data_IF_733838795476
#
_entry.id   IF_733838795476
#
_cell.length_a   1.000
_cell.length_b   1.000
_cell.length_c   1.000
_cell.angle_alpha   90.00
_cell.angle_beta   90.00
_cell.angle_gamma   90.00
#
_symmetry.space_group_name_H-M   'P 1'
#
loop_
_entity.id
_entity.type
_entity.pdbx_description
1 polymer ?
#
# COMPACT_ATOMS: atom_id res chain seq x y z
N UNK A 1 -16.15 -12.98 -10.68
CA UNK A 1 -17.16 -13.28 -10.04
C UNK A 1 -16.18 -13.05 -8.24
N UNK A 2 -17.31 -12.30 -7.53
CA UNK A 2 -16.67 -11.97 -6.38
C UNK A 2 -16.33 -13.84 -5.26
N UNK A 3 -14.94 -13.94 -4.93
CA UNK A 3 -14.98 -15.54 -4.50
C UNK A 3 -14.68 -15.01 -2.98
N UNK A 4 -14.62 -16.30 -1.82
CA UNK A 4 -14.01 -15.69 -1.08
C UNK A 4 -12.66 -15.59 -0.54
N UNK A 5 -11.81 -16.04 -1.49
CA UNK A 5 -10.43 -15.62 -1.54
C UNK A 5 -10.44 -14.13 -1.70
N UNK A 6 -10.94 -13.37 -2.62
CA UNK A 6 -10.94 -11.92 -2.83
C UNK A 6 -10.83 -11.30 -1.74
N UNK A 7 -12.43 -11.69 -0.64
CA UNK A 7 -12.54 -11.11 0.50
C UNK A 7 -11.36 -10.99 1.19
N UNK A 8 -11.06 -12.17 1.79
CA UNK A 8 -9.64 -12.32 2.15
C UNK A 8 -8.47 -11.78 2.29
N UNK A 9 -8.09 -11.75 0.95
CA UNK A 9 -7.14 -11.01 0.61
C UNK A 9 -7.05 -9.72 0.49
N UNK A 10 -8.66 -9.33 0.34
CA UNK A 10 -8.94 -7.64 0.25
C UNK A 10 -8.39 -7.42 1.81
N UNK A 11 -9.29 -7.88 2.51
CA UNK A 11 -8.95 -7.71 4.20
C UNK A 11 -7.63 -8.20 5.18
N UNK A 12 -6.51 -8.43 4.43
CA UNK A 12 -5.37 -9.25 4.74
C UNK A 12 -4.68 -7.82 4.28
N UNK A 13 -4.45 -7.73 3.45
CA UNK A 13 -3.95 -6.52 2.73
C UNK A 13 -4.28 -5.26 2.87
N UNK A 14 -6.05 -4.68 3.43
CA UNK A 14 -5.34 -3.78 3.93
C UNK A 14 -5.44 -3.60 5.60
N UNK A 15 -5.55 -4.77 6.34
CA UNK A 15 -5.03 -4.73 7.61
C UNK A 15 -2.99 -4.15 7.79
N UNK A 16 -2.85 -4.69 6.38
CA UNK A 16 -1.12 -4.78 6.17
C UNK A 16 -1.45 -2.86 5.80
N UNK A 17 -1.85 -2.65 5.22
CA UNK A 17 -1.73 -1.16 4.72
C UNK A 17 -2.03 -0.03 5.58
N UNK A 18 -2.94 -0.41 6.17
CA UNK A 18 -3.19 1.01 7.51
C UNK A 18 -1.69 0.39 8.68
N UNK A 19 -1.58 -0.76 9.22
CA UNK A 19 -0.66 -1.15 10.03
C UNK A 19 0.55 -0.39 9.20
N UNK A 20 1.01 -1.02 8.36
CA UNK A 20 2.38 -0.01 7.72
C UNK A 20 1.72 1.49 7.58
N UNK A 21 0.76 1.84 7.39
CA UNK A 21 0.41 2.91 7.36
C UNK A 21 1.14 3.86 8.72
N UNK A 22 0.37 3.24 9.21
CA UNK A 22 0.31 3.73 10.74
C UNK A 22 2.35 3.62 11.02
N UNK A 23 3.05 2.69 11.05
CA UNK A 23 4.15 2.95 11.38
C UNK A 23 5.20 3.80 10.31
N UNK A 24 4.82 4.33 9.29
CA UNK A 24 5.18 5.21 8.03
C UNK A 24 4.66 6.50 8.92
N UNK A 25 3.52 6.82 9.33
CA UNK A 25 3.05 8.25 9.94
C UNK A 25 4.37 8.12 10.97
N UNK A 26 4.36 7.61 11.54
CA UNK A 26 5.63 7.37 12.80
C UNK A 26 7.04 8.00 12.52
N UNK A 27 7.11 7.30 11.18
CA UNK A 27 8.90 7.92 10.18
C UNK A 27 8.59 9.57 10.01
N UNK A 28 7.68 10.12 9.69
CA UNK A 28 7.16 11.51 9.13
C UNK A 28 7.30 13.10 10.07
N UNK A 29 8.09 13.93 9.68
CA UNK A 29 8.42 14.94 10.44
C UNK A 29 7.50 15.09 10.90
N UNK A 30 7.51 15.62 12.53
CA UNK A 30 6.67 16.61 12.85
C UNK A 30 6.11 17.52 12.17
N UNK A 31 4.56 18.17 12.22
CA UNK A 31 3.54 18.55 11.63
C UNK A 31 3.04 18.51 10.21
N UNK A 32 2.95 16.95 9.58
CA UNK A 32 2.43 16.67 8.21
C UNK A 32 1.56 15.79 8.79
N UNK A 33 0.51 16.36 8.19
CA UNK A 33 -1.18 15.69 8.47
C UNK A 33 -0.81 14.08 7.98
N UNK A 34 -1.01 13.27 9.25
CA UNK A 34 -0.92 11.81 9.31
C UNK A 34 -1.95 11.23 9.60
N UNK A 35 -3.13 11.96 9.63
CA UNK A 35 -4.33 11.27 10.51
C UNK A 35 -5.33 10.37 9.32
N UNK A 36 -4.96 10.81 8.41
CA UNK A 36 -5.70 10.40 7.02
C UNK A 36 -4.99 9.08 6.21
N UNK A 37 -3.60 9.13 6.59
CA UNK A 37 -2.56 8.32 5.00
C UNK A 37 -2.80 6.54 5.87
N UNK A 38 -3.20 6.34 7.09
CA UNK A 38 -3.29 5.24 7.47
C UNK A 38 -4.60 4.94 6.86
N UNK A 39 -6.31 5.25 6.95
CA UNK A 39 -6.78 4.56 6.50
C UNK A 39 -6.81 4.72 4.84
N UNK A 40 -6.20 5.99 4.10
CA UNK A 40 -6.04 5.68 2.59
C UNK A 40 -4.79 4.75 2.37
N UNK A 41 -4.28 4.24 3.03
CA UNK A 41 -3.21 2.93 3.14
C UNK A 41 -4.04 1.67 2.87
N UNK A 42 -4.82 1.52 3.90
CA UNK A 42 -5.82 0.82 3.84
C UNK A 42 -6.55 0.34 2.85
N UNK A 43 -7.44 1.48 2.04
CA UNK A 43 -8.34 1.65 0.89
C UNK A 43 -7.39 1.03 -0.53
N UNK A 44 -5.74 1.51 -0.54
CA UNK A 44 -5.54 1.23 -1.31
C UNK A 44 -4.95 -0.72 -0.73
N UNK A 45 -4.78 -0.72 0.00
CA UNK A 45 -4.38 -2.11 0.41
C UNK A 45 -5.41 -3.69 -0.26
N UNK A 46 -6.40 -2.56 0.12
CA UNK A 46 -7.68 -3.45 -0.04
C UNK A 46 -8.16 -3.75 -1.27
N UNK A 47 -8.02 -2.65 -2.28
CA UNK A 47 -7.64 -2.44 -3.80
C UNK A 47 -6.61 -3.52 -4.19
N UNK A 48 -5.54 -3.46 -4.26
CA UNK A 48 -4.48 -4.18 -4.42
C UNK A 48 -4.82 -6.02 -4.19
N UNK A 49 -4.59 -5.63 -2.86
CA UNK A 49 -5.66 -7.06 -2.29
C UNK A 49 -6.08 -7.93 -3.13
N UNK A 50 -7.69 -7.18 -3.13
CA UNK A 50 -9.22 -7.99 -4.07
C UNK A 50 -8.42 -8.23 -6.05
N UNK A 51 -7.57 -7.16 -6.35
CA UNK A 51 -7.22 -7.12 -7.59
C UNK A 51 -6.09 -8.37 -8.28
N UNK A 52 -5.14 -8.21 -7.46
CA UNK A 52 -4.09 -8.97 -7.13
C UNK A 52 -4.03 -10.41 -6.92
N UNK A 53 -3.73 -10.17 -5.48
CA UNK A 53 -4.13 -11.66 -5.09
C UNK A 53 -5.03 -12.44 -4.93
N UNK A 54 -6.16 -12.11 -4.63
CA UNK A 54 -7.55 -12.37 -4.48
C UNK A 54 -7.60 -12.38 -5.65
N UNK A 55 -7.27 -12.29 -7.31
CA UNK A 55 -7.53 -12.81 -8.11
C UNK A 55 -6.73 -14.39 -8.78
N UNK A 56 -5.05 -14.51 -8.08
CA UNK A 56 -4.62 -15.59 -8.97
C UNK A 56 -5.01 -16.51 -7.55
N UNK A 57 -5.72 -16.37 -6.62
CA UNK A 57 -5.92 -17.48 -5.71
C UNK A 57 -6.04 -18.76 -6.09
N UNK A 58 -5.84 -19.83 -5.89
CA UNK A 58 -6.23 -21.74 -6.03
C UNK A 58 -4.78 -21.92 -6.66
N UNK A 59 -3.82 -21.47 -7.37
CA UNK A 59 -2.39 -21.86 -8.05
C UNK A 59 -1.68 -22.39 -6.86
N UNK A 60 -1.75 -22.91 -6.07
CA UNK A 60 -0.72 -23.29 -5.40
C UNK A 60 -0.31 -22.20 -4.52
N UNK A 61 0.60 -22.83 -3.00
CA UNK A 61 0.86 -21.68 -2.02
C UNK A 61 2.40 -21.17 -2.47
N UNK A 62 3.20 -21.69 -3.53
CA UNK A 62 4.39 -20.91 -3.46
C UNK A 62 3.79 -19.47 -4.81
N UNK A 63 2.71 -19.71 -5.62
CA UNK A 63 2.28 -18.69 -6.63
C UNK A 63 1.90 -17.70 -5.46
N UNK A 64 1.27 -17.98 -4.39
CA UNK A 64 0.47 -16.74 -3.86
C UNK A 64 1.19 -16.53 -2.87
N UNK A 65 2.19 -16.71 -2.17
CA UNK A 65 3.23 -15.89 -1.44
C UNK A 65 4.01 -14.86 -2.74
N UNK A 66 4.31 -15.36 -3.75
CA UNK A 66 4.70 -14.37 -5.16
C UNK A 66 3.93 -13.13 -5.38
N UNK A 67 2.75 -13.65 -5.22
CA UNK A 67 1.90 -12.70 -5.41
C UNK A 67 1.21 -11.83 -4.82
N UNK A 68 1.60 -12.38 -3.27
CA UNK A 68 1.37 -11.81 -2.15
C UNK A 68 2.82 -10.21 -2.20
N UNK A 69 4.00 -10.91 -2.24
CA UNK A 69 5.01 -10.17 -2.70
C UNK A 69 4.74 -9.20 -3.50
N UNK A 70 4.19 -9.10 -4.53
CA UNK A 70 3.74 -8.08 -5.92
C UNK A 70 3.12 -7.27 -5.13
N UNK A 71 1.59 -7.88 -4.39
CA UNK A 71 0.44 -7.10 -4.34
C UNK A 71 1.28 -6.13 -2.82
N UNK A 72 1.64 -6.19 -2.34
CA UNK A 72 2.39 -4.95 -1.15
C UNK A 72 3.12 -4.30 -1.70
N UNK A 73 4.55 -4.36 -2.63
CA UNK A 73 5.00 -3.68 -3.37
C UNK A 73 4.52 -2.38 -4.67
N UNK A 74 3.21 -3.09 -5.10
CA UNK A 74 2.14 -2.58 -5.75
C UNK A 74 1.07 -1.47 -4.92
N UNK A 75 1.16 -2.07 -3.56
CA UNK A 75 0.34 -1.48 -2.78
C UNK A 75 1.38 -0.11 -1.89
N UNK A 76 2.55 -0.05 -1.59
CA UNK A 76 3.33 0.72 -1.46
C UNK A 76 3.56 1.80 -2.45
N UNK A 77 3.76 1.15 -3.42
CA UNK A 77 3.68 2.45 -4.82
C UNK A 77 2.71 2.97 -4.66
N UNK A 78 0.88 2.52 -4.90
CA UNK A 78 0.01 3.23 -5.03
C UNK A 78 -0.43 4.28 -3.88
N UNK A 79 0.05 3.87 -2.71
CA UNK A 79 -0.07 4.57 -0.89
C UNK A 79 1.13 5.73 -1.41
N UNK A 80 2.36 5.65 -1.62
CA UNK A 80 3.29 6.63 -1.79
C UNK A 80 2.74 7.73 -2.86
N UNK A 81 2.64 7.16 -4.28
CA UNK A 81 1.81 8.35 -5.12
C UNK A 81 0.82 9.01 -5.01
N UNK A 82 -0.18 8.24 -4.36
CA UNK A 82 -1.89 8.92 -3.57
C UNK A 82 -1.06 10.15 -2.21
N UNK A 83 -0.48 9.41 -1.23
CA UNK A 83 0.07 10.54 -0.81
C UNK A 83 0.58 11.61 -0.95
N UNK A 84 1.69 11.68 -1.64
CA UNK A 84 2.67 12.68 -2.86
C UNK A 84 1.39 13.10 -3.13
N UNK A 85 0.71 13.44 -4.00
CA UNK A 85 -0.36 13.94 -4.99
C UNK A 85 -1.12 14.22 -4.03
N UNK A 86 -1.66 14.18 -2.97
CA UNK A 86 -2.49 14.62 -1.46
C UNK A 86 -1.80 15.46 -1.32
N UNK A 87 -0.33 15.64 -0.43
CA UNK A 87 0.45 16.79 -0.02
C UNK A 87 1.21 17.60 -1.60
N UNK A 88 0.83 17.52 -2.57
CA UNK A 88 1.49 18.25 -3.74
C UNK A 88 -0.28 19.25 -3.88
N UNK A 89 -1.24 18.48 -3.49
CA UNK A 89 -2.41 19.60 -3.73
C UNK A 89 -2.35 20.50 -2.49
N UNK A 90 -2.11 20.48 -1.53
CA UNK A 90 -2.15 21.17 -0.20
C UNK A 90 -0.83 21.94 -0.39
N UNK A 91 0.36 21.78 -0.82
CA UNK A 91 1.01 22.73 -1.17
C UNK A 91 0.61 24.04 -2.43
N UNK A 92 0.08 23.30 -3.37
CA UNK A 92 -0.52 24.16 -4.83
C UNK A 92 -1.63 25.01 -4.07
N UNK A 93 -2.47 24.87 -2.89
CA UNK A 93 -3.26 25.66 -2.53
C UNK A 93 -2.76 26.68 -1.33
N UNK A 94 -1.42 26.38 -0.74
CA UNK A 94 -0.70 27.83 -0.43
C UNK A 94 0.12 28.39 -1.45
N UNK A 95 -0.10 28.26 -2.76
CA UNK A 95 0.78 29.04 -3.85
C UNK A 95 2.49 28.64 -3.40
N UNK A 96 2.56 27.41 -3.13
CA UNK A 96 4.11 27.00 -2.79
C UNK A 96 4.44 26.88 -4.14
N UNK A 97 3.90 26.30 -5.27
CA UNK A 97 4.50 25.85 -6.70
C UNK A 97 4.08 27.02 -7.59
N UNK A 98 5.65 27.67 -8.31
CA UNK A 98 5.18 28.42 -9.62
C UNK A 98 4.56 28.39 -10.35
N UNK A 99 4.29 26.87 -10.76
CA UNK A 99 3.63 26.59 -11.63
C UNK A 99 3.15 24.73 -11.96
N UNK A 100 2.21 25.01 -12.70
CA UNK A 100 1.95 23.41 -12.76
C UNK A 100 3.44 22.40 -13.52
N UNK A 101 3.95 22.63 -14.00
CA UNK A 101 5.16 21.42 -14.40
C UNK A 101 6.29 21.08 -12.65
N UNK A 102 6.17 22.35 -12.25
CA UNK A 102 6.51 22.02 -10.82
C UNK A 102 6.22 21.59 -9.70
N UNK A 103 4.91 21.71 -9.53
CA UNK A 103 3.98 20.91 -8.86
C UNK A 103 4.27 19.33 -8.93
N UNK A 104 3.96 19.11 -11.02
CA UNK A 104 4.19 17.73 -11.09
C UNK A 104 5.38 17.38 -10.37
N UNK A 105 6.64 17.67 -11.06
CA UNK A 105 8.03 17.54 -10.44
C UNK A 105 7.76 16.83 -8.75
N UNK A 106 7.29 18.10 -7.95
CA UNK A 106 6.88 18.15 -7.03
C UNK A 106 6.44 16.66 -5.80
N UNK A 107 5.67 15.97 -6.92
CA UNK A 107 5.10 14.91 -6.69
C UNK A 107 6.02 13.40 -6.48
N UNK A 108 7.19 13.66 -7.43
CA UNK A 108 7.99 12.78 -7.98
C UNK A 108 9.19 12.94 -6.93
N UNK A 109 9.46 13.87 -6.08
CA UNK A 109 10.49 14.45 -5.55
C UNK A 109 9.82 14.06 -4.17
N UNK A 110 8.54 14.10 -3.73
CA UNK A 110 7.99 13.42 -2.49
C UNK A 110 7.90 12.19 -2.34
N UNK A 111 7.56 11.76 -3.34
CA UNK A 111 7.69 10.06 -3.89
C UNK A 111 9.09 9.23 -3.30
N UNK A 112 10.14 10.03 -3.99
CA UNK A 112 11.31 10.02 -3.66
C UNK A 112 11.79 10.16 -2.44
N UNK A 113 11.29 11.22 -1.46
CA UNK A 113 12.16 11.65 -0.33
C UNK A 113 10.98 10.71 0.97
N UNK A 114 10.01 10.04 0.51
CA UNK A 114 8.88 9.23 1.36
C UNK A 114 9.52 7.32 1.09
N UNK A 115 9.92 7.13 -0.16
CA UNK A 115 9.89 5.84 -0.53
C UNK A 115 11.68 5.67 0.31
N UNK A 116 12.10 6.39 0.68
CA UNK A 116 13.16 6.39 1.44
C UNK A 116 13.45 6.15 2.98
N UNK A 117 12.26 6.97 3.29
CA UNK A 117 11.48 6.62 4.92
C UNK A 117 10.53 4.79 4.84
N UNK A 118 10.14 4.75 3.39
CA UNK A 118 9.47 3.19 3.67
C UNK A 118 10.63 2.02 3.23
N UNK A 119 12.10 2.78 3.04
CA UNK A 119 13.36 1.51 2.84
C UNK A 119 13.88 1.05 4.46
N UNK A 120 13.15 1.52 6.00
CA UNK A 120 13.52 1.32 7.04
C UNK A 120 13.48 -0.25 7.26
N UNK A 121 14.54 -1.00 7.39
CA UNK A 121 14.25 -2.33 7.68
C UNK A 121 13.34 -2.88 8.69
N UNK A 122 12.42 -1.97 9.07
CA UNK A 122 10.75 -2.70 10.09
C UNK A 122 10.04 -2.35 9.26
N UNK A 123 10.12 -1.48 8.37
CA UNK A 123 8.88 -1.35 7.36
C UNK A 123 8.88 -2.43 6.21
N UNK A 124 10.17 -2.63 6.02
CA UNK A 124 10.59 -3.93 4.93
C UNK A 124 10.61 -5.02 5.26
N UNK A 125 10.79 -5.45 6.86
CA UNK A 125 10.23 -6.67 6.74
C UNK A 125 8.99 -6.98 7.48
N UNK A 126 8.15 -5.57 7.92
CA UNK A 126 6.85 -6.06 7.41
C UNK A 126 5.88 -6.28 6.70
N UNK A 127 6.83 -5.37 5.81
CA UNK A 127 5.54 -5.37 4.22
C UNK A 127 5.94 -6.62 3.71
N UNK A 128 7.33 -7.72 4.02
CA UNK A 128 7.67 -8.66 3.04
C UNK A 128 6.74 -9.97 3.37
N UNK A 129 6.99 -9.94 5.42
CA UNK A 129 6.28 -10.99 6.15
C UNK A 129 4.36 -10.93 5.87
N UNK A 130 3.81 -10.11 5.90
CA UNK A 130 2.80 -9.29 5.68
C UNK A 130 2.33 -9.77 4.35
N UNK A 131 3.08 -9.12 3.52
CA UNK A 131 2.86 -9.70 2.24
C UNK A 131 2.88 -11.63 1.42
N UNK A 132 3.82 -12.16 1.92
CA UNK A 132 4.19 -13.71 2.51
C UNK A 132 2.89 -14.01 2.54
N UNK A 133 2.40 -13.82 4.05
CA UNK A 133 0.91 -14.01 5.09
C UNK A 133 -0.27 -14.01 4.25
N UNK A 134 -0.17 -12.50 3.68
CA UNK A 134 -1.49 -12.49 3.28
C UNK A 134 -1.66 -13.07 1.48
N UNK A 135 -0.94 -13.09 0.97
CA UNK A 135 -0.92 -14.55 0.05
C UNK A 135 -1.29 -15.92 0.86
N UNK A 136 -0.50 -15.98 1.33
CA UNK A 136 -0.80 -17.66 1.97
C UNK A 136 -2.83 -17.76 2.62
N UNK A 137 -2.81 -17.02 3.15
CA UNK A 137 -4.34 -16.38 3.56
C UNK A 137 -5.47 -16.78 2.45
N UNK A 138 -4.99 -15.76 1.79
CA UNK A 138 -5.70 -16.06 0.38
C UNK A 138 -5.94 -16.53 -0.31
N UNK A 139 -4.82 -17.81 -0.68
CA UNK A 139 -4.58 -19.12 -0.96
C UNK A 139 -5.83 -20.45 -0.17
N UNK A 140 -5.86 -20.28 1.42
CA UNK A 140 -5.91 -21.08 2.05
C UNK A 140 -7.67 -20.80 2.05
N UNK A 141 -8.28 -19.63 1.97
CA UNK A 141 -9.47 -19.48 1.98
C UNK A 141 -10.01 -19.46 0.68
N UNK A 142 -9.05 -20.17 -0.69
CA UNK A 142 -9.60 -20.19 -2.11
C UNK A 142 -9.69 -21.43 -1.80
N UNK A 143 -9.02 -22.30 -1.53
CA UNK A 143 -9.16 -23.52 -1.45
C UNK A 143 -10.53 -24.65 -0.35
N UNK A 144 -10.59 -23.89 0.74
CA UNK A 144 -11.36 -24.02 1.62
C UNK A 144 -13.00 -23.48 1.47
N UNK A 145 -13.15 -22.89 0.40
CA UNK A 145 -14.68 -22.49 0.28
C UNK A 145 -14.92 -22.51 -1.10
N UNK A 146 -14.25 -23.32 -1.90
CA UNK A 146 -14.71 -23.67 -3.56
C UNK A 146 -15.80 -23.71 -3.70
#
# INVERSE_FOLDING_TARGET
>A
MPTAAKLFAALAFAALGFLGGRLFAGQLPEGTPTDIFGPATAAVGLVCGWMISGALAGRGYVAAMSTGVRTVVTTAFFALLAYSIYIMVLRAMRMLYDGPIEALLGVFALMLSYARLLAVPEILAMLLVGGLMGGSISEWAGRRWK
#
